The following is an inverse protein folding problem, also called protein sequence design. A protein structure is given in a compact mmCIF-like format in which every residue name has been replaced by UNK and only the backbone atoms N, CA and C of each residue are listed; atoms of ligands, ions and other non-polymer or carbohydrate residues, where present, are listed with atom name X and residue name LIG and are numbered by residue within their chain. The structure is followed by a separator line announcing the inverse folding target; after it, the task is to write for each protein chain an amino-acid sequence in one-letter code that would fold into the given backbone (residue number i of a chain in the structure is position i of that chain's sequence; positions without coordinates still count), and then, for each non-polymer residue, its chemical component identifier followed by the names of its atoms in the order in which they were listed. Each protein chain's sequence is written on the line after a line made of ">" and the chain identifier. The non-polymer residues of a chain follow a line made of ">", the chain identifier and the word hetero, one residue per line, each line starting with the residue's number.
data_IF_036171930110
#
_entry.id   IF_036171930110
#
_cell.length_a   1.000
_cell.length_b   1.000
_cell.length_c   1.000
_cell.angle_alpha   90.00
_cell.angle_beta   90.00
_cell.angle_gamma   90.00
#
_symmetry.space_group_name_H-M   'P 1'
#
loop_
_entity.id
_entity.type
_entity.pdbx_description
1 polymer ?
#
# COMPACT_ATOMS: atom_id res chain seq x y z
N UNK A 1 6.59 -9.26 15.34
CA UNK A 1 6.66 -7.92 15.38
C UNK A 1 7.73 -7.11 15.17
N UNK A 2 8.34 -7.35 16.18
CA UNK A 2 10.10 -6.59 16.23
C UNK A 2 10.93 -6.41 15.12
N UNK A 3 10.89 -7.75 14.21
CA UNK A 3 11.84 -6.95 13.44
C UNK A 3 11.33 -6.17 11.91
N UNK A 4 10.00 -6.30 12.16
CA UNK A 4 9.04 -4.81 11.14
C UNK A 4 9.27 -4.07 11.71
N UNK A 5 9.14 -3.57 12.89
CA UNK A 5 9.65 -2.07 13.76
C UNK A 5 10.96 -1.83 13.62
N UNK A 6 12.20 -2.91 13.46
CA UNK A 6 13.18 -2.04 12.92
C UNK A 6 13.34 -2.22 11.93
N UNK A 7 12.94 -2.64 10.98
CA UNK A 7 12.30 -2.36 9.30
C UNK A 7 12.49 -1.09 9.34
N UNK A 8 11.55 -0.30 10.06
CA UNK A 8 10.55 1.22 9.67
C UNK A 8 11.68 1.66 10.49
N UNK A 9 12.15 1.67 11.52
CA UNK A 9 12.93 2.33 12.04
C UNK A 9 14.15 2.98 11.09
N UNK A 10 14.88 1.72 10.23
CA UNK A 10 15.57 1.57 9.89
C UNK A 10 15.23 2.71 7.99
N UNK A 11 14.46 2.50 7.43
CA UNK A 11 14.04 3.22 6.23
C UNK A 11 13.84 4.42 6.70
N UNK A 12 12.67 4.62 7.57
CA UNK A 12 12.71 6.05 8.01
C UNK A 12 13.91 7.00 8.92
N UNK A 13 14.78 6.38 9.15
CA UNK A 13 16.19 7.01 9.00
C UNK A 13 17.25 7.10 8.13
N UNK A 14 16.91 7.05 6.69
CA UNK A 14 16.87 7.24 5.14
C UNK A 14 16.00 8.58 4.75
N UNK A 15 15.73 9.37 5.94
CA UNK A 15 14.87 10.16 5.30
C UNK A 15 15.47 11.50 5.16
N UNK A 16 15.63 12.52 4.87
CA UNK A 16 15.87 14.06 4.49
C UNK A 16 15.40 14.70 5.09
N UNK A 17 15.64 15.26 6.23
CA UNK A 17 15.00 15.71 7.19
C UNK A 17 14.48 17.70 6.57
N UNK A 18 15.30 18.00 6.04
CA UNK A 18 15.66 19.06 5.01
C UNK A 18 14.80 19.29 3.64
N UNK A 19 14.55 18.11 2.89
CA UNK A 19 13.64 17.82 2.02
C UNK A 19 12.11 17.70 2.59
N UNK A 20 12.09 17.20 3.69
CA UNK A 20 10.67 17.35 4.48
C UNK A 20 10.31 18.75 4.63
N UNK A 21 11.04 19.57 5.48
CA UNK A 21 10.72 20.75 5.32
C UNK A 21 10.47 21.99 4.41
N UNK A 22 11.09 21.49 3.15
CA UNK A 22 10.99 22.22 1.90
C UNK A 22 10.19 21.43 0.68
N UNK A 23 8.55 20.19 1.31
CA UNK A 23 7.91 19.51 0.54
C UNK A 23 7.72 20.27 -0.89
N UNK A 24 7.95 19.68 -2.14
CA UNK A 24 7.16 20.69 -2.99
C UNK A 24 5.90 19.58 -3.06
N UNK A 25 4.75 20.73 -2.85
CA UNK A 25 2.97 20.50 -3.22
C UNK A 25 2.63 19.91 -4.16
N UNK A 26 3.46 19.99 -5.21
CA UNK A 26 2.78 18.68 -6.41
C UNK A 26 3.30 17.42 -6.33
N UNK A 27 4.26 17.15 -5.82
CA UNK A 27 4.76 15.50 -4.84
C UNK A 27 3.77 15.25 -4.01
N UNK A 28 3.48 15.58 -2.86
CA UNK A 28 3.23 15.46 -2.39
C UNK A 28 1.35 15.79 -2.56
N UNK A 29 1.18 16.38 -2.95
CA UNK A 29 -0.92 15.86 -4.02
C UNK A 29 -0.62 14.88 -4.80
N UNK A 30 0.72 14.74 -5.65
CA UNK A 30 0.15 13.48 -6.22
C UNK A 30 0.60 11.81 -5.51
N UNK A 31 1.54 12.09 -4.11
CA UNK A 31 1.31 10.81 -3.61
C UNK A 31 0.19 10.52 -2.92
N UNK A 32 -0.82 11.84 -2.12
CA UNK A 32 -1.54 11.75 -1.30
C UNK A 32 -2.59 11.58 -2.08
N UNK A 33 -2.92 11.71 -3.84
CA UNK A 33 -3.55 11.30 -4.72
C UNK A 33 -4.12 10.19 -4.82
N UNK A 34 -2.57 9.38 -5.15
CA UNK A 34 -2.34 7.77 -5.41
C UNK A 34 -2.55 7.03 -4.12
N UNK A 35 -2.01 7.61 -3.10
CA UNK A 35 -2.44 7.14 -1.71
C UNK A 35 -4.41 6.70 -1.18
N UNK A 36 -4.71 7.93 -1.18
CA UNK A 36 -5.87 8.01 -0.87
C UNK A 36 -7.23 8.02 -1.87
N UNK A 37 -6.72 8.36 -3.21
CA UNK A 37 -7.44 8.02 -4.19
C UNK A 37 -7.60 6.73 -4.83
N UNK A 38 -6.41 6.06 -4.24
CA UNK A 38 -6.54 4.19 -4.21
C UNK A 38 -7.24 3.89 -3.55
N UNK A 39 -7.16 3.94 -2.49
CA UNK A 39 -7.96 3.42 -1.05
C UNK A 39 -8.75 3.90 -1.66
N UNK A 40 -9.66 5.05 -2.10
CA UNK A 40 -11.25 5.22 -2.13
C UNK A 40 -11.45 4.23 -3.57
N UNK A 41 -11.30 4.48 -4.56
CA UNK A 41 -11.19 3.64 -5.32
C UNK A 41 -11.36 1.74 -5.55
N UNK A 42 -10.26 1.42 -4.35
CA UNK A 42 -10.12 -0.19 -3.85
C UNK A 42 -11.41 -0.05 -3.14
N UNK A 43 -12.02 0.65 -2.38
CA UNK A 43 -13.62 0.73 -1.22
C UNK A 43 -14.70 0.59 -2.37
N UNK A 44 -14.71 1.29 -3.41
CA UNK A 44 -15.87 1.61 -4.35
C UNK A 44 -15.94 0.41 -4.77
N UNK A 45 -14.72 -0.31 -5.58
CA UNK A 45 -14.46 -1.30 -6.53
C UNK A 45 -15.08 -2.85 -5.21
N UNK A 46 -14.58 -2.91 -3.63
CA UNK A 46 -15.34 -3.51 -2.97
C UNK A 46 -16.50 -4.01 -2.67
N UNK A 47 -17.08 -2.77 -2.56
CA UNK A 47 -18.62 -2.41 -2.15
C UNK A 47 -19.46 -2.89 -3.63
N UNK A 48 -18.82 -2.71 -4.57
CA UNK A 48 -19.45 -3.26 -6.37
C UNK A 48 -19.34 -4.80 -6.06
N UNK A 49 -18.05 -5.47 -5.58
CA UNK A 49 -17.88 -6.49 -5.65
C UNK A 49 -18.27 -7.71 -4.58
N UNK A 50 -19.12 -6.58 -3.50
CA UNK A 50 -20.06 -7.19 -1.96
C UNK A 50 -18.50 -7.99 -1.53
N UNK A 51 -17.60 -7.02 -1.33
CA UNK A 51 -16.49 -7.89 -0.48
C UNK A 51 -16.77 -7.23 0.65
N UNK A 52 -16.62 -7.47 2.46
CA UNK A 52 -16.74 -7.31 3.48
C UNK A 52 -15.75 -6.20 4.04
N UNK A 53 -15.92 -5.64 4.94
CA UNK A 53 -15.25 -4.19 5.23
C UNK A 53 -13.91 -4.70 5.88
N UNK A 54 -13.58 -6.15 7.00
CA UNK A 54 -12.52 -7.12 6.92
C UNK A 54 -11.90 -7.38 6.12
N UNK A 55 -12.18 -7.83 5.24
CA UNK A 55 -11.49 -8.50 3.95
C UNK A 55 -10.71 -7.24 3.46
N UNK A 56 -11.58 -6.11 3.34
CA UNK A 56 -11.48 -4.47 2.42
C UNK A 56 -9.99 -4.22 2.76
N UNK A 57 -9.98 -3.79 4.49
CA UNK A 57 -8.67 -3.56 5.46
C UNK A 57 -7.57 -4.09 5.29
N UNK A 58 -8.06 -5.63 5.23
CA UNK A 58 -6.99 -6.94 5.29
C UNK A 58 -5.81 -6.25 3.86
N UNK A 59 -7.01 -6.44 3.02
CA UNK A 59 -6.51 -6.25 1.66
C UNK A 59 -5.55 -4.88 1.13
N UNK A 60 -6.05 -3.94 1.64
CA UNK A 60 -6.16 -2.47 1.54
C UNK A 60 -4.71 -2.14 2.40
N UNK A 61 -4.23 -2.72 3.45
CA UNK A 61 -2.92 -2.58 4.35
C UNK A 61 -2.21 -2.88 3.77
N UNK A 62 -2.50 -4.25 2.67
CA UNK A 62 -1.60 -5.18 2.01
C UNK A 62 -1.22 -3.91 1.04
N UNK A 63 -2.20 -3.89 0.11
CA UNK A 63 -1.75 -3.05 -0.99
C UNK A 63 -1.00 -1.11 -0.90
N UNK A 64 -1.49 -0.93 0.15
CA UNK A 64 -0.77 0.50 0.94
C UNK A 64 0.38 0.52 1.51
N UNK A 65 0.22 -0.30 2.47
CA UNK A 65 1.28 -0.66 3.26
C UNK A 65 2.76 -1.58 3.18
N UNK A 66 2.00 -2.40 2.16
CA UNK A 66 2.68 -3.90 2.48
C UNK A 66 2.70 -5.50 2.69
N UNK A 67 2.91 -6.23 2.47
CA UNK A 67 1.90 -7.98 2.74
C UNK A 67 2.91 -7.77 4.25
N UNK A 68 4.15 -7.21 4.33
CA UNK A 68 4.37 -7.43 6.39
C UNK A 68 3.66 -6.84 7.04
N UNK A 69 2.93 -5.85 7.13
CA UNK A 69 1.57 -5.39 7.38
C UNK A 69 0.66 -5.85 7.79
N UNK A 70 0.04 -6.96 7.01
CA UNK A 70 -1.03 -7.64 7.48
C UNK A 70 -1.02 -8.53 8.63
N UNK A 71 -0.40 -9.07 9.21
CA UNK A 71 -0.18 -9.61 10.57
C UNK A 71 -0.64 -9.09 11.51
N UNK A 72 -0.04 -7.55 11.61
CA UNK A 72 -0.70 -6.64 12.58
C UNK A 72 -1.63 -6.11 12.08
N UNK A 73 -2.74 -5.80 11.05
CA UNK A 73 -3.30 -5.26 11.37
C UNK A 73 -4.82 -6.22 11.83
N UNK A 74 -4.71 -7.27 11.06
CA UNK A 74 -5.25 -8.61 11.50
C UNK A 74 -5.05 -8.95 12.65
N UNK A 75 -3.96 -8.75 13.37
CA UNK A 75 -4.52 -8.90 14.98
C UNK A 75 -4.80 -7.94 15.98
N UNK A 76 -5.08 -6.62 15.24
CA UNK A 76 -5.81 -5.04 15.70
C UNK A 76 -7.31 -5.57 15.61
N UNK A 77 -7.66 -5.78 14.40
CA UNK A 77 -9.15 -6.54 13.93
C UNK A 77 -9.82 -7.39 14.89
N UNK A 78 -8.93 -8.39 15.00
CA UNK A 78 -9.03 -9.48 15.62
C UNK A 78 -9.64 -10.96 14.56
N UNK A 79 -8.95 -10.70 13.62
CA UNK A 79 -9.07 -11.05 12.26
C UNK A 79 -8.29 -12.13 11.62
N UNK A 80 -7.30 -12.52 12.36
CA UNK A 80 -6.14 -13.76 12.28
C UNK A 80 -6.52 -14.94 10.83
N UNK A 81 -7.50 -14.73 10.75
CA UNK A 81 -7.92 -15.89 9.73
C UNK A 81 -7.34 -15.20 8.47
N UNK A 82 -7.56 -13.83 7.98
CA UNK A 82 -7.33 -13.36 7.33
C UNK A 82 -6.22 -13.19 6.61
N UNK A 83 -5.09 -13.44 7.46
CA UNK A 83 -3.65 -12.93 7.32
C UNK A 83 -3.37 -13.58 5.91
N UNK A 84 -3.80 -15.11 5.58
CA UNK A 84 -3.73 -15.86 4.02
C UNK A 84 -3.75 -14.68 2.63
N UNK A 85 -5.29 -14.19 3.16
CA UNK A 85 -5.81 -13.37 2.10
C UNK A 85 -4.62 -12.17 2.12
N UNK A 86 -4.66 -11.16 2.91
CA UNK A 86 -3.84 -9.90 2.70
C UNK A 86 -2.90 -10.42 2.46
N UNK A 87 -1.94 -11.41 2.58
CA UNK A 87 -0.29 -12.03 2.55
C UNK A 87 -0.52 -12.36 0.27
N UNK A 88 -1.58 -12.94 0.24
CA UNK A 88 -1.82 -12.84 -1.10
C UNK A 88 -1.80 -12.34 -1.84
N UNK A 89 -2.59 -11.61 -1.64
CA UNK A 89 -3.18 -10.01 -2.26
C UNK A 89 -2.16 -9.44 -2.66
N UNK A 90 -1.16 -9.05 -1.42
CA UNK A 90 -0.36 -8.36 -1.26
C UNK A 90 0.82 -8.31 -2.84
N UNK A 91 1.18 -9.67 -2.04
CA UNK A 91 1.92 -10.70 -3.15
C UNK A 91 1.77 -10.53 -4.73
N UNK A 92 0.85 -10.33 -5.36
CA UNK A 92 -0.27 -10.42 -6.55
C UNK A 92 -0.26 -9.30 -6.71
N UNK A 93 -0.29 -8.21 -5.93
CA UNK A 93 -0.25 -6.54 -6.56
C UNK A 93 0.85 -6.21 -6.51
N UNK A 94 1.84 -6.70 -5.57
CA UNK A 94 3.61 -6.16 -6.13
C UNK A 94 4.19 -6.41 -7.47
N UNK A 95 3.73 -8.37 -7.62
CA UNK A 95 3.59 -8.31 -8.87
C UNK A 95 3.02 -7.57 -10.11
N UNK A 96 1.63 -7.40 -10.36
CA UNK A 96 1.05 -6.54 -11.03
C UNK A 96 1.64 -5.28 -11.60
N UNK A 97 1.66 -4.56 -9.95
CA UNK A 97 2.44 -3.16 -10.10
C UNK A 97 3.59 -2.58 -10.61
N UNK A 98 4.57 -4.14 -10.14
CA UNK A 98 5.88 -3.70 -10.93
C UNK A 98 6.10 -3.51 -12.75
N UNK A 99 5.16 -4.74 -13.13
CA UNK A 99 4.96 -4.45 -14.64
C UNK A 99 3.86 -3.44 -15.22
N UNK A 100 2.90 -3.05 -14.44
CA UNK A 100 2.10 -1.87 -15.11
C UNK A 100 3.72 -0.67 -14.76
N UNK A 101 4.11 -0.45 -14.02
CA UNK A 101 5.26 0.80 -14.13
C UNK A 101 5.44 0.83 -14.98
N UNK A 102 6.34 -0.61 -15.27
CA UNK A 102 7.34 -0.56 -16.58
C UNK A 102 6.31 -0.52 -17.57
N UNK A 103 5.72 -1.06 -18.04
CA UNK A 103 4.96 -0.41 -19.33
C UNK A 103 4.26 0.25 -18.97
N UNK A 104 4.22 1.07 -18.50
CA UNK A 104 3.79 2.75 -18.26
C UNK A 104 5.26 3.77 -18.80
N UNK A 105 6.07 2.98 -17.97
CA UNK A 105 7.35 3.51 -18.25
C UNK A 105 7.91 3.76 -19.73
N UNK A 106 7.72 2.23 -20.44
CA UNK A 106 8.03 2.37 -21.97
C UNK A 106 7.07 3.24 -22.76
N UNK A 107 5.83 3.02 -22.54
CA UNK A 107 4.64 3.68 -23.08
C UNK A 107 4.65 5.48 -23.44
N UNK A 108 5.13 5.94 -21.92
CA UNK A 108 5.32 7.44 -21.59
C UNK A 108 6.69 7.51 -22.09
N UNK A 109 7.60 6.74 -22.91
CA UNK A 109 8.55 7.09 -23.20
C UNK A 109 8.70 7.30 -24.85
N UNK A 110 7.66 6.33 -25.08
CA UNK A 110 7.59 6.25 -26.74
C UNK A 110 6.53 7.37 -26.98
N UNK A 111 6.57 8.15 -26.55
CA UNK A 111 5.37 9.26 -26.51
C UNK A 111 6.63 10.46 -26.49
#
# INVERSE_FOLDING_TARGET
>A
MYIILIFCISVASLTDAAGLLNIDLVIAAYVAGGVFGGMLLHAILCKLAKVDVDTYIIASVSAICSPPFVPAAADAINRRNLIPIGLTTGIIGYGIGNYLGISLAYLLSSL
#
